data_IF_371075580166
#
_entry.id   IF_371075580166
#
_cell.length_a   1.000
_cell.length_b   1.000
_cell.length_c   1.000
_cell.angle_alpha   90.00
_cell.angle_beta   90.00
_cell.angle_gamma   90.00
#
_symmetry.space_group_name_H-M   'P 1'
#
loop_
_entity.id
_entity.type
_entity.pdbx_description
1 polymer ?
#
# COMPACT_ATOMS: atom_id res chain seq x y z
N UNK A 1 -4.26 14.75 -0.86
CA UNK A 1 -3.37 13.91 0.26
C UNK A 1 -4.43 13.56 0.93
N UNK A 2 -4.07 12.19 1.92
CA UNK A 2 -4.75 12.17 2.70
C UNK A 2 -4.53 12.15 3.99
N UNK A 3 -5.00 13.01 4.98
CA UNK A 3 -5.16 13.24 6.22
C UNK A 3 -6.40 12.72 7.51
N UNK A 4 -5.70 12.87 8.69
CA UNK A 4 -6.58 12.25 9.93
C UNK A 4 -7.19 11.17 9.27
N UNK A 5 -8.77 11.56 9.34
CA UNK A 5 -9.28 9.90 9.00
C UNK A 5 -9.34 9.37 7.85
N UNK A 6 -9.00 10.35 6.77
CA UNK A 6 -9.06 9.28 5.66
C UNK A 6 -7.62 8.75 5.51
N UNK A 7 -6.39 8.98 6.52
CA UNK A 7 -5.61 8.59 6.04
C UNK A 7 -5.86 6.84 7.03
N UNK A 8 -6.37 7.40 8.31
CA UNK A 8 -6.65 6.03 9.24
C UNK A 8 -7.61 5.01 8.49
N UNK A 9 -8.57 5.54 7.79
CA UNK A 9 -9.07 4.65 7.03
C UNK A 9 -8.32 3.74 5.71
N UNK A 10 -7.36 4.50 5.19
CA UNK A 10 -6.32 3.93 4.41
C UNK A 10 -5.45 3.01 5.15
N UNK A 11 -5.04 3.37 6.06
CA UNK A 11 -3.87 2.22 6.93
C UNK A 11 -5.24 1.05 7.47
N UNK A 12 -6.12 1.32 7.78
CA UNK A 12 -7.22 0.12 8.12
C UNK A 12 -7.34 -1.05 6.85
N UNK A 13 -7.67 0.05 5.65
CA UNK A 13 -7.69 -1.35 4.55
C UNK A 13 -6.34 -2.29 3.79
N UNK A 14 -4.89 -1.64 4.44
CA UNK A 14 -3.88 -1.73 4.24
C UNK A 14 -3.52 -3.06 5.49
N UNK A 15 -3.88 -3.25 6.71
CA UNK A 15 -3.70 -3.76 7.61
C UNK A 15 -5.01 -5.14 7.28
N UNK A 16 -6.25 -4.84 6.76
CA UNK A 16 -6.81 -6.02 5.99
C UNK A 16 -6.54 -6.51 4.85
N UNK A 17 -5.75 -6.20 4.18
CA UNK A 17 -5.30 -6.68 2.77
C UNK A 17 -4.93 -8.36 3.09
N UNK A 18 -5.87 -9.59 2.51
CA UNK A 18 -5.40 -10.88 2.69
C UNK A 18 -3.98 -11.25 2.55
N UNK A 19 -3.37 -12.18 2.40
CA UNK A 19 -2.42 -12.86 1.78
C UNK A 19 -2.65 -13.14 0.30
N UNK A 20 -1.80 -13.30 -0.81
CA UNK A 20 -2.19 -14.21 -1.85
C UNK A 20 -0.58 -14.69 -2.28
N UNK A 21 -0.89 -15.91 -3.42
CA UNK A 21 0.56 -16.46 -3.99
C UNK A 21 1.45 -15.59 -4.24
N UNK A 22 2.91 -15.42 -4.29
CA UNK A 22 3.89 -15.00 -5.04
C UNK A 22 3.89 -14.36 -6.34
N UNK A 23 3.95 -13.50 -6.82
CA UNK A 23 4.14 -13.20 -8.67
C UNK A 23 4.98 -12.11 -7.81
N UNK A 24 5.80 -11.89 -8.76
CA UNK A 24 7.44 -11.24 -9.05
C UNK A 24 6.91 -9.95 -10.41
N UNK A 25 7.19 -8.44 -9.75
CA UNK A 25 7.24 -7.72 -11.13
C UNK A 25 8.06 -6.50 -10.45
N UNK A 26 8.67 -5.75 -11.60
CA UNK A 26 9.45 -4.70 -11.73
C UNK A 26 8.87 -3.45 -11.93
N UNK A 27 7.38 -3.04 -11.54
CA UNK A 27 6.88 -2.39 -12.36
C UNK A 27 6.17 -2.02 -10.75
N UNK A 28 5.56 -1.64 -9.97
CA UNK A 28 4.90 -1.13 -8.94
C UNK A 28 4.12 0.06 -9.35
N UNK A 29 2.86 -0.20 -9.23
CA UNK A 29 2.35 1.43 -10.09
C UNK A 29 1.68 2.11 -9.18
N UNK A 30 1.54 1.60 -7.78
CA UNK A 30 0.66 2.34 -7.09
C UNK A 30 1.71 2.84 -5.36
N UNK A 31 1.82 3.75 -4.61
CA UNK A 31 2.39 3.76 -3.73
C UNK A 31 1.92 4.77 -2.78
N UNK A 32 2.18 4.46 -1.21
CA UNK A 32 1.72 5.36 -0.01
C UNK A 32 3.11 5.88 0.51
N UNK A 33 3.42 7.26 0.59
CA UNK A 33 4.53 7.50 1.59
C UNK A 33 3.84 8.03 2.76
N UNK A 34 3.70 7.50 3.86
CA UNK A 34 3.64 7.79 5.34
C UNK A 34 4.53 8.80 5.78
N UNK A 35 3.98 10.13 6.24
CA UNK A 35 5.28 11.24 7.37
C UNK A 35 4.19 10.96 8.64
N UNK A 36 5.59 11.50 9.29
CA UNK A 36 5.01 12.67 10.73
C UNK A 36 4.82 13.69 10.32
N UNK A 37 4.09 14.68 11.41
CA UNK A 37 4.71 16.09 11.48
C UNK A 37 6.41 16.49 10.81
N UNK A 38 7.04 15.83 10.75
CA UNK A 38 8.65 16.17 10.98
C UNK A 38 9.36 15.20 9.80
N UNK A 39 8.94 13.78 9.65
CA UNK A 39 9.50 12.64 9.40
C UNK A 39 8.78 11.76 8.37
N UNK A 40 9.68 11.36 7.45
CA UNK A 40 8.74 10.25 6.69
C UNK A 40 8.78 8.60 7.72
N UNK A 41 7.82 7.99 8.03
CA UNK A 41 7.83 6.98 8.36
C UNK A 41 8.21 6.00 7.93
N UNK A 42 7.11 5.51 6.62
CA UNK A 42 7.25 4.53 6.19
C UNK A 42 7.12 4.68 4.51
N UNK A 43 7.48 4.29 3.43
CA UNK A 43 6.68 3.90 2.03
C UNK A 43 6.21 2.65 1.61
N UNK A 44 4.89 3.04 1.01
CA UNK A 44 4.73 1.28 0.47
C UNK A 44 4.39 1.18 -0.84
N UNK A 45 4.90 0.43 -1.84
CA UNK A 45 4.16 0.29 -2.94
C UNK A 45 3.50 -0.74 -3.51
N UNK A 46 2.68 -1.23 -3.80
CA UNK A 46 1.67 -1.92 -4.08
C UNK A 46 1.61 -2.14 -5.71
N UNK A 47 1.60 -3.18 -6.14
CA UNK A 47 1.16 -3.52 -7.49
C UNK A 47 0.18 -4.56 -7.53
N UNK A 48 -1.51 -4.43 -7.99
CA UNK A 48 -2.44 -5.11 -8.14
C UNK A 48 -2.58 -5.79 -9.37
N UNK A 49 -1.83 -5.94 -10.31
CA UNK A 49 -1.86 -7.01 -11.31
C UNK A 49 -0.59 -7.65 -10.50
N UNK A 50 0.02 -7.87 -10.18
CA UNK A 50 0.80 -9.24 -9.63
C UNK A 50 0.63 -9.34 -8.26
N UNK A 51 -0.40 -8.65 -6.97
CA UNK A 51 -0.90 -8.71 -5.99
C UNK A 51 0.13 -8.45 -5.10
N UNK A 52 1.59 -7.91 -5.15
CA UNK A 52 2.67 -7.83 -4.58
C UNK A 52 2.69 -6.04 -3.70
N UNK A 53 2.80 -6.13 -2.05
CA UNK A 53 3.20 -5.31 -1.75
C UNK A 53 4.74 -5.15 -1.22
N UNK A 54 5.47 -3.92 -1.31
CA UNK A 54 7.00 -3.35 -0.83
C UNK A 54 6.93 -2.00 0.09
N UNK A 55 7.38 -2.48 1.35
CA UNK A 55 7.47 -1.75 2.03
C UNK A 55 9.01 -1.72 2.66
N UNK A 56 9.16 0.17 2.88
CA UNK A 56 10.47 0.70 3.21
C UNK A 56 10.09 1.31 4.15
N UNK A 57 11.42 1.62 4.98
CA UNK A 57 10.95 2.46 6.47
C UNK A 57 12.24 2.36 7.32
N UNK A 58 12.44 2.94 8.32
CA UNK A 58 13.51 2.77 8.91
C UNK A 58 13.27 1.80 10.05
N UNK A 59 14.45 0.91 10.63
CA UNK A 59 13.95 -0.07 11.39
C UNK A 59 12.86 -1.23 10.64
N UNK A 60 12.82 -1.35 9.77
CA UNK A 60 12.09 -2.58 9.31
C UNK A 60 13.02 -3.65 9.17
N UNK A 61 12.54 -4.93 9.75
CA UNK A 61 12.87 -6.13 9.55
C UNK A 61 13.04 -6.76 8.03
N UNK A 62 14.13 -7.07 7.25
CA UNK A 62 14.15 -7.66 5.76
C UNK A 62 12.64 -8.52 5.32
N UNK A 63 12.63 -9.06 6.29
CA UNK A 63 11.30 -10.59 6.30
C UNK A 63 9.44 -9.83 6.19
N UNK A 64 9.48 -8.63 6.59
CA UNK A 64 9.00 -7.40 6.62
C UNK A 64 8.85 -6.47 5.24
N UNK A 65 9.97 -6.67 4.41
CA UNK A 65 10.02 -5.50 3.44
C UNK A 65 8.87 -6.13 2.18
N UNK A 66 8.43 -7.43 2.15
CA UNK A 66 7.72 -7.76 1.27
C UNK A 66 6.22 -8.07 1.77
N UNK A 67 5.40 -8.36 1.21
CA UNK A 67 4.02 -8.98 1.26
C UNK A 67 3.30 -9.62 -0.08
N UNK A 68 2.80 -10.36 -0.09
CA UNK A 68 1.44 -10.85 -0.81
C UNK A 68 0.40 -10.17 -0.16
N UNK A 69 -0.74 -9.49 -1.49
CA UNK A 69 -2.03 -9.17 -1.24
C UNK A 69 -3.15 -9.74 -1.96
N UNK A 70 -4.23 -10.01 -1.77
CA UNK A 70 -5.55 -10.32 -2.77
C UNK A 70 -6.19 -9.18 -3.19
N UNK A 71 -5.47 -9.17 -4.85
CA UNK A 71 -6.00 -7.51 -5.06
C UNK A 71 -7.52 -7.81 -5.91
N UNK A 72 -8.69 -8.65 -5.45
CA UNK A 72 -9.67 -8.75 -5.80
C UNK A 72 -10.40 -8.86 -4.75
N UNK A 73 -9.81 -8.58 -2.93
CA UNK A 73 -10.52 -8.41 -2.11
C UNK A 73 -11.13 -7.22 -2.20
N UNK A 74 -12.69 -6.92 -1.40
CA UNK A 74 -12.82 -5.87 -1.18
C UNK A 74 -11.80 -4.68 -0.93
N UNK A 75 -10.99 -5.00 0.09
CA UNK A 75 -10.04 -3.77 0.84
C UNK A 75 -9.07 -3.55 -0.68
N UNK A 76 -8.56 -4.55 -1.37
CA UNK A 76 -8.08 -4.23 -2.21
C UNK A 76 -8.52 -3.41 -3.71
N UNK A 77 -9.93 -3.52 -3.78
CA UNK A 77 -10.52 -2.62 -4.49
C UNK A 77 -10.90 -1.40 -4.07
N UNK A 78 -11.26 -1.45 -2.88
CA UNK A 78 -11.48 0.02 -2.30
C UNK A 78 -9.95 1.25 -2.26
N UNK A 79 -9.20 0.55 -2.09
CA UNK A 79 -7.76 1.20 -1.99
C UNK A 79 -7.43 1.20 -3.79
N UNK A 80 -7.55 0.35 -4.12
CA UNK A 80 -7.42 0.81 -5.78
C UNK A 80 -8.19 2.30 -6.36
N UNK A 81 -9.61 2.42 -5.91
CA UNK A 81 -10.33 3.45 -6.40
C UNK A 81 -9.72 4.46 -5.61
N UNK A 82 -9.56 4.85 -4.21
CA UNK A 82 -9.06 5.51 -3.59
C UNK A 82 -7.92 6.05 -4.38
N UNK A 83 -6.84 5.44 -4.97
CA UNK A 83 -5.54 6.11 -5.53
C UNK A 83 -6.07 6.20 -7.12
N UNK A 84 -6.55 6.00 -7.99
CA UNK A 84 -7.74 6.25 -8.86
C UNK A 84 -7.96 7.15 -9.06
N UNK A 85 -8.95 7.87 -7.99
CA UNK A 85 -9.23 9.24 -7.79
C UNK A 85 -8.42 10.62 -7.25
N UNK A 86 -7.35 10.22 -6.98
CA UNK A 86 -6.50 10.85 -7.03
C UNK A 86 -5.32 11.31 -8.01
N UNK A 87 -5.80 10.63 -9.21
CA UNK A 87 -4.95 11.22 -10.63
C UNK A 87 -5.62 11.99 -10.89
N UNK A 88 -5.06 12.96 -11.36
CA UNK A 88 -5.49 14.16 -12.16
C UNK A 88 -5.91 13.72 -13.61
N UNK A 89 -7.14 14.79 -14.08
CA UNK A 89 -7.87 14.45 -14.81
C UNK A 89 -7.08 14.52 -16.30
#
# INVERSE_FOLDING_TARGET
>A
MWQGDQAQQALSLIADLPGSELYRCFLPGWGIRAHSSTDQLFEIAFCFRCHGARIWGPGLPVEQQGQTFDAESPAALELLHRFRSCLPD
#
